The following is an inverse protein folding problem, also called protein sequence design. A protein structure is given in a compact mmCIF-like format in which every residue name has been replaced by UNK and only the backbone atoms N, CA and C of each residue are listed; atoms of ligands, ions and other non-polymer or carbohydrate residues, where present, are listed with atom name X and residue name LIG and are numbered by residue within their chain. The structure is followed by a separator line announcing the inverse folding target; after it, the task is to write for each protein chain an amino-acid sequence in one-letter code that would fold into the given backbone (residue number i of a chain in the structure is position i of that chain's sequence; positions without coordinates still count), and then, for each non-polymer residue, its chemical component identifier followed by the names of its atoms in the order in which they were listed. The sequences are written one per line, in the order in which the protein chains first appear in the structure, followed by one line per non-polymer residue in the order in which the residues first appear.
data_IF_153063712148
#
_entry.id   IF_153063712148
#
_cell.length_a   1.000
_cell.length_b   1.000
_cell.length_c   1.000
_cell.angle_alpha   90.00
_cell.angle_beta   90.00
_cell.angle_gamma   90.00
#
_symmetry.space_group_name_H-M   'P 1'
#
loop_
_entity.id
_entity.type
_entity.pdbx_description
1 polymer ?
#
# COMPACT_ATOMS: atom_id res chain seq x y z
N UNK A 1 -11.50 -3.24 -3.10
CA UNK A 1 -9.90 -3.28 -3.49
C UNK A 1 -9.75 -1.91 -4.14
N UNK A 2 -10.66 -1.81 -5.78
CA UNK A 2 -10.67 -0.19 -6.38
C UNK A 2 -10.49 0.84 -5.45
N UNK A 3 -11.23 1.32 -4.23
CA UNK A 3 -11.52 2.53 -4.02
C UNK A 3 -10.47 2.49 -2.66
N UNK A 4 -9.81 1.15 -2.03
CA UNK A 4 -8.60 0.87 -1.42
C UNK A 4 -7.41 1.94 -2.09
N UNK A 5 -7.22 0.98 -3.37
CA UNK A 5 -6.10 1.35 -3.94
C UNK A 5 -6.06 3.21 -3.88
N UNK A 6 -7.47 3.72 -4.79
CA UNK A 6 -7.47 5.17 -4.79
C UNK A 6 -7.20 5.79 -3.62
N UNK A 7 -7.70 5.52 -2.21
CA UNK A 7 -7.31 5.97 -1.31
C UNK A 7 -5.64 5.95 -1.17
N UNK A 8 -5.23 4.93 -1.63
CA UNK A 8 -3.72 4.95 -1.17
C UNK A 8 -2.66 5.98 -2.26
N UNK A 9 -3.60 5.52 -3.64
CA UNK A 9 -2.65 6.63 -4.60
C UNK A 9 -3.19 8.40 -4.38
N UNK A 10 -4.60 8.16 -3.63
CA UNK A 10 -4.57 10.09 -3.38
C UNK A 10 -3.09 10.64 -2.54
N UNK A 11 -3.41 9.48 -0.99
CA UNK A 11 -1.73 9.72 -0.41
C UNK A 11 -0.52 10.10 -0.40
N UNK A 12 -0.65 9.26 -1.69
CA UNK A 12 1.32 9.10 -2.21
C UNK A 12 1.41 9.39 -3.09
N UNK A 13 0.29 10.07 -4.16
CA UNK A 13 0.57 10.75 -5.39
C UNK A 13 1.17 12.02 -5.13
N UNK A 14 1.30 13.01 -3.77
CA UNK A 14 2.09 13.99 -3.66
C UNK A 14 3.89 13.91 -4.08
N UNK A 15 3.97 12.81 -3.39
CA UNK A 15 5.50 11.98 -3.34
C UNK A 15 5.93 11.15 -4.81
N UNK A 16 4.77 10.55 -5.42
CA UNK A 16 5.16 9.69 -6.69
C UNK A 16 5.21 10.32 -7.88
N UNK A 17 4.21 11.68 -8.00
CA UNK A 17 4.09 11.97 -9.26
C UNK A 17 5.26 12.91 -10.26
N UNK A 18 6.40 12.99 -9.89
CA UNK A 18 7.65 13.10 -10.55
C UNK A 18 8.62 11.70 -10.87
N UNK A 19 7.92 10.41 -10.63
CA UNK A 19 8.67 9.31 -10.64
C UNK A 19 7.78 8.57 -11.73
N UNK A 20 8.80 7.64 -12.02
CA UNK A 20 8.62 6.92 -13.22
C UNK A 20 8.12 5.24 -12.74
N UNK A 21 9.11 4.87 -12.15
CA UNK A 21 9.64 3.16 -11.89
C UNK A 21 8.95 3.20 -11.17
N UNK A 22 8.27 2.15 -10.86
CA UNK A 22 7.35 1.29 -9.20
C UNK A 22 7.77 -0.09 -9.49
N UNK A 23 8.20 -0.44 -8.08
CA UNK A 23 8.10 -2.01 -7.41
C UNK A 23 6.98 -1.94 -6.72
N UNK A 24 6.39 -2.90 -6.87
CA UNK A 24 5.09 -3.20 -5.73
C UNK A 24 5.16 -4.58 -5.86
N UNK A 25 6.20 -4.62 -4.05
CA UNK A 25 5.73 -5.67 -3.68
C UNK A 25 4.65 -6.51 -3.03
N UNK A 26 4.36 -7.78 -3.22
CA UNK A 26 3.42 -8.86 -2.90
C UNK A 26 2.56 -7.77 -3.47
N UNK A 27 2.32 -8.07 -4.33
CA UNK A 27 1.07 -7.48 -5.59
C UNK A 27 0.25 -7.98 -5.41
N UNK A 28 -0.40 -9.66 -4.79
CA UNK A 28 -1.74 -9.98 -4.81
C UNK A 28 -2.48 -9.94 -5.82
N UNK A 29 -3.70 -9.59 -5.70
CA UNK A 29 -4.41 -9.53 -6.81
C UNK A 29 -4.05 -8.39 -7.83
N UNK A 30 -3.10 -7.82 -8.38
CA UNK A 30 -2.30 -7.09 -8.85
C UNK A 30 -3.21 -5.80 -9.10
N UNK A 31 -4.15 -5.12 -8.28
CA UNK A 31 -4.71 -4.29 -8.51
C UNK A 31 -3.64 -2.92 -8.76
N UNK A 32 -2.71 -2.68 -7.82
CA UNK A 32 -1.89 -1.68 -7.59
C UNK A 32 -1.20 -1.99 -8.83
N UNK A 33 -0.89 -2.51 -9.14
CA UNK A 33 0.03 -2.72 -10.62
C UNK A 33 -0.65 -2.36 -12.19
N UNK A 34 -1.72 -2.96 -11.83
CA UNK A 34 -2.78 -2.16 -13.46
C UNK A 34 -3.27 -0.96 -13.21
N UNK A 35 -3.53 -0.10 -11.85
CA UNK A 35 -4.03 1.21 -11.83
C UNK A 35 -2.85 1.76 -11.80
N UNK A 36 -1.75 1.60 -11.42
CA UNK A 36 -0.43 2.36 -11.44
C UNK A 36 -0.15 2.27 -12.64
N UNK A 37 0.09 1.15 -14.05
CA UNK A 37 0.31 1.09 -15.07
C UNK A 37 -0.81 1.93 -15.92
N UNK A 38 -1.84 1.98 -15.50
CA UNK A 38 -3.42 3.03 -16.09
C UNK A 38 -2.97 4.75 -16.14
N UNK A 39 -2.14 4.79 -14.62
CA UNK A 39 -2.07 6.28 -14.39
C UNK A 39 -0.29 6.36 -15.34
N UNK A 40 0.45 6.03 -16.03
CA UNK A 40 1.55 5.83 -16.64
C UNK A 40 2.86 5.93 -15.79
N UNK A 41 2.73 4.91 -14.65
CA UNK A 41 4.28 4.53 -14.57
C UNK A 41 4.43 2.81 -15.06
N UNK A 42 5.54 3.03 -15.15
CA UNK A 42 6.48 1.68 -15.61
C UNK A 42 6.02 0.89 -13.93
N UNK A 43 5.56 -0.30 -14.22
CA UNK A 43 5.34 -1.65 -13.07
C UNK A 43 5.93 -2.65 -13.50
N UNK A 44 7.23 -2.87 -11.80
CA UNK A 44 7.31 -4.28 -11.43
C UNK A 44 6.64 -4.85 -10.81
N UNK A 45 5.77 -5.94 -10.51
CA UNK A 45 5.27 -6.24 -9.24
C UNK A 45 5.76 -7.93 -9.12
N UNK A 46 6.22 -7.72 -7.83
CA UNK A 46 6.51 -9.08 -7.33
C UNK A 46 5.38 -9.44 -6.34
N UNK A 47 5.52 -11.26 -6.64
CA UNK A 47 4.45 -12.07 -6.05
C UNK A 47 4.99 -13.30 -5.94
N UNK A 48 4.85 -13.84 -4.98
CA UNK A 48 5.50 -15.59 -5.00
C UNK A 48 4.83 -16.61 -4.96
N UNK A 49 3.14 -15.41 -5.66
CA UNK A 49 2.16 -16.83 -6.01
C UNK A 49 2.04 -16.67 -7.58
N UNK A 50 2.49 -17.92 -8.28
CA UNK A 50 2.38 -18.04 -9.64
C UNK A 50 0.71 -17.36 -9.96
N UNK A 51 -0.32 -18.08 -9.26
CA UNK A 51 -1.84 -17.54 -9.80
C UNK A 51 -1.89 -16.09 -9.99
N UNK A 52 -0.99 -15.71 -8.82
CA UNK A 52 -1.33 -14.07 -8.80
C UNK A 52 -0.56 -13.18 -9.93
N UNK A 53 0.64 -13.97 -9.99
CA UNK A 53 2.07 -13.18 -11.32
C UNK A 53 1.39 -13.22 -12.66
N UNK A 54 0.88 -14.75 -12.59
CA UNK A 54 -0.21 -15.09 -14.36
C UNK A 54 -1.40 -14.30 -14.67
N UNK A 55 -1.88 -13.92 -13.46
CA UNK A 55 -3.20 -12.79 -13.90
C UNK A 55 -2.94 -11.38 -13.86
N UNK A 56 -1.72 -10.99 -12.91
CA UNK A 56 -1.48 -9.34 -12.96
C UNK A 56 -0.40 -9.39 -14.99
N UNK A 57 0.01 -10.37 -15.03
CA UNK A 57 0.78 -10.35 -16.93
C UNK A 57 -0.30 -10.55 -17.35
N UNK A 58 -1.19 -11.14 -17.35
CA UNK A 58 -2.44 -11.11 -18.69
C UNK A 58 -2.93 -9.73 -19.06
N UNK A 59 -2.76 -8.82 -17.94
CA UNK A 59 -3.74 -7.16 -17.59
C UNK A 59 -2.67 -6.47 -17.51
N UNK A 60 -1.41 -6.24 -17.58
CA UNK A 60 -0.28 -5.22 -17.39
C UNK A 60 -0.43 -5.16 -19.06
N UNK A 61 -0.05 -3.89 -19.80
CA UNK A 61 -0.10 -4.13 -20.92
C UNK A 61 1.51 -3.46 -21.39
N UNK A 62 2.45 -3.02 -20.66
CA UNK A 62 3.87 -2.39 -20.37
C UNK A 62 4.11 -3.70 -19.37
N UNK A 63 4.01 -2.91 -18.42
CA UNK A 63 4.91 -3.75 -16.99
C UNK A 63 4.51 -5.39 -17.01
N UNK A 64 5.54 -6.15 -16.01
CA UNK A 64 5.43 -7.11 -15.63
C UNK A 64 5.37 -7.44 -14.04
N UNK A 65 5.01 -8.98 -13.84
CA UNK A 65 5.09 -9.14 -12.81
C UNK A 65 5.62 -10.62 -12.57
N UNK A 66 6.92 -10.37 -11.21
CA UNK A 66 7.70 -11.82 -10.96
C UNK A 66 7.51 -12.43 -10.23
N UNK A 67 7.55 -13.77 -10.86
CA UNK A 67 6.74 -15.08 -9.45
C UNK A 67 7.86 -15.25 -8.96
N UNK A 68 8.40 -14.78 -7.80
CA UNK A 68 9.57 -14.59 -6.62
C UNK A 68 8.72 -14.13 -5.31
N UNK A 69 9.69 -15.02 -4.55
CA UNK A 69 10.23 -14.77 -3.28
C UNK A 69 10.73 -13.15 -2.97
N UNK A 70 11.05 -12.09 -2.72
CA UNK A 70 11.56 -10.43 -2.37
C UNK A 70 12.78 -11.23 -2.24
N UNK A 71 13.18 -12.17 -1.48
CA UNK A 71 14.43 -12.85 -0.62
C UNK A 71 14.97 -13.18 -2.25
N UNK A 72 14.84 -13.63 -3.19
CA UNK A 72 15.38 -14.03 -4.41
C UNK A 72 15.19 -12.88 -5.81
N UNK A 73 14.80 -11.43 -5.48
CA UNK A 73 14.43 -11.00 -6.52
C UNK A 73 15.82 -10.37 -7.15
N UNK A 74 15.97 -10.34 -8.20
CA UNK A 74 16.92 -9.62 -8.64
C UNK A 74 16.32 -8.65 -9.83
N UNK A 75 16.41 -6.74 -10.00
CA UNK A 75 16.37 -6.33 -10.49
C UNK A 75 17.99 -6.05 -11.36
N UNK A 76 17.39 -6.05 -12.61
CA UNK A 76 18.45 -5.26 -13.55
C UNK A 76 18.82 -3.64 -13.97
N UNK A 77 17.98 -2.84 -12.99
CA UNK A 77 17.81 -1.51 -13.06
C UNK A 77 16.68 -1.43 -11.77
N UNK A 78 17.36 -0.01 -10.81
CA UNK A 78 16.62 0.39 -10.19
C UNK A 78 15.44 1.28 -9.97
N UNK A 79 14.72 1.03 -9.34
CA UNK A 79 13.31 2.17 -9.38
C UNK A 79 13.54 3.50 -8.59
N UNK A 80 12.65 4.02 -8.82
CA UNK A 80 12.11 5.60 -8.64
C UNK A 80 11.03 5.39 -6.62
N UNK A 81 10.51 4.00 -7.25
CA UNK A 81 9.42 4.06 -5.66
C UNK A 81 9.43 2.82 -5.82
N UNK A 82 9.38 2.21 -4.34
CA UNK A 82 9.04 0.49 -3.95
C UNK A 82 7.29 1.05 -3.15
N UNK A 83 6.31 0.24 -3.89
CA UNK A 83 4.91 0.30 -3.47
C UNK A 83 4.97 -0.74 -2.19
N UNK A 84 4.75 -1.08 -1.10
CA UNK A 84 4.56 -1.61 -0.27
C UNK A 84 3.26 -1.77 0.54
N UNK A 85 2.05 -2.38 0.34
CA UNK A 85 0.66 -2.09 0.91
C UNK A 85 0.56 -3.72 0.96
N UNK A 86 -0.06 -4.07 2.83
CA UNK A 86 -0.53 -5.14 4.01
C UNK A 86 0.60 -6.05 3.56
N UNK A 87 1.84 -6.17 3.36
CA UNK A 87 3.21 -7.31 3.08
C UNK A 87 3.66 -7.29 3.93
N UNK A 88 4.27 -6.11 5.25
CA UNK A 88 5.05 -6.18 6.04
C UNK A 88 4.96 -6.86 7.38
N UNK A 89 3.48 -7.06 7.77
CA UNK A 89 3.24 -7.56 8.71
C UNK A 89 2.79 -8.93 8.49
N UNK A 90 3.14 -9.32 7.15
CA UNK A 90 3.15 -11.22 6.89
C UNK A 90 4.36 -11.60 7.41
N UNK A 91 5.41 -10.45 6.88
CA UNK A 91 7.04 -10.85 7.17
C UNK A 91 7.73 -11.67 7.87
N UNK A 92 8.27 -12.37 8.73
CA UNK A 92 9.27 -13.05 9.42
C UNK A 92 10.11 -11.83 10.10
N UNK A 93 11.14 -11.30 9.00
CA UNK A 93 11.82 -10.56 9.01
C UNK A 93 12.10 -9.58 8.15
N UNK A 94 10.86 -8.29 8.11
CA UNK A 94 10.73 -7.22 8.12
C UNK A 94 11.90 -6.07 7.82
N UNK A 95 12.99 -6.45 8.37
CA UNK A 95 13.97 -5.55 8.49
C UNK A 95 14.64 -6.11 7.15
N UNK A 96 14.91 -7.21 6.76
CA UNK A 96 15.65 -7.77 6.25
C UNK A 96 14.76 -7.29 4.66
N UNK A 97 13.86 -7.35 4.42
CA UNK A 97 12.88 -6.43 3.36
C UNK A 97 13.35 -5.30 2.72
N UNK A 98 13.19 -4.17 3.87
CA UNK A 98 13.98 -2.65 3.74
C UNK A 98 15.14 -2.66 3.74
N UNK A 99 16.18 -3.49 4.11
CA UNK A 99 17.64 -3.42 3.89
C UNK A 99 17.90 -3.82 1.90
N UNK A 100 17.12 -4.81 1.96
CA UNK A 100 17.14 -5.17 0.45
C UNK A 100 16.28 -4.20 -0.64
N UNK A 101 15.26 -3.14 0.23
CA UNK A 101 14.70 -2.02 -0.88
C UNK A 101 16.18 -1.01 -1.10
N UNK A 102 16.90 -1.17 -0.60
CA UNK A 102 18.14 -0.37 -0.42
C UNK A 102 18.96 -0.53 -1.91
N UNK A 103 19.10 -1.83 -2.02
CA UNK A 103 19.71 -2.04 -3.40
C UNK A 103 18.83 -2.04 -4.50
N UNK A 104 17.33 -1.88 -4.61
CA UNK A 104 16.69 -1.87 -5.78
C UNK A 104 16.15 -0.26 -6.08
N UNK A 105 16.66 0.46 -5.01
CA UNK A 105 16.10 1.94 -5.27
C UNK A 105 17.44 3.07 -5.81
N UNK A 106 16.95 3.71 -6.26
CA UNK A 106 17.38 4.89 -7.17
C UNK A 106 18.13 5.89 -6.08
N UNK A 107 19.32 6.58 -5.63
CA UNK A 107 19.96 7.60 -4.89
C UNK A 107 18.00 8.36 -4.01
N UNK A 108 17.55 9.07 -5.13
CA UNK A 108 16.57 9.73 -4.49
C UNK A 108 14.91 8.99 -4.70
N UNK A 109 15.31 7.65 -4.29
CA UNK A 109 13.90 6.58 -4.26
C UNK A 109 13.09 6.35 -2.65
N UNK A 110 12.09 6.31 -2.97
CA UNK A 110 11.14 6.11 -1.72
C UNK A 110 10.51 5.11 -1.73
N UNK A 111 9.97 4.50 -0.07
CA UNK A 111 9.23 3.51 0.04
C UNK A 111 7.55 4.16 0.25
N UNK A 112 6.43 3.46 0.01
CA UNK A 112 5.03 3.63 0.38
C UNK A 112 4.86 2.46 0.82
N UNK A 113 4.38 2.93 2.34
CA UNK A 113 3.83 1.36 3.05
C UNK A 113 2.83 1.91 3.45
N UNK A 114 2.14 0.93 3.38
CA UNK A 114 0.52 0.99 4.53
C UNK A 114 0.85 -0.74 4.85
N UNK A 115 -0.33 -0.48 6.33
CA UNK A 115 -0.32 -1.34 7.08
C UNK A 115 -1.19 -1.26 8.39
N UNK A 116 -2.23 -2.37 8.91
CA UNK A 116 -3.11 -1.86 9.52
C UNK A 116 -2.67 -1.01 10.74
N UNK A 117 -3.16 -0.20 11.31
CA UNK A 117 -3.14 0.63 12.57
C UNK A 117 -2.95 0.04 13.66
N UNK A 118 -2.48 -0.92 14.66
CA UNK A 118 -2.63 -1.19 15.61
C UNK A 118 -2.89 -0.63 17.03
N UNK A 119 -2.50 0.46 17.01
CA UNK A 119 -3.12 1.23 18.35
C UNK A 119 -4.68 1.66 18.40
N UNK A 120 -5.08 1.06 16.96
CA UNK A 120 -6.32 1.15 17.05
C UNK A 120 -7.14 -0.22 17.44
N UNK A 121 -7.55 -0.21 18.68
CA UNK A 121 -8.05 -1.82 19.40
C UNK A 121 -8.84 -2.66 18.07
N UNK A 122 -10.35 -2.45 17.23
CA UNK A 122 -10.81 -2.99 16.22
C UNK A 122 -9.57 -3.12 15.15
N UNK A 123 -8.82 -2.76 14.71
CA UNK A 123 -7.59 -3.28 14.13
C UNK A 123 -6.83 -4.17 14.62
N UNK A 124 -5.92 -3.82 15.88
CA UNK A 124 -5.78 -4.74 17.01
C UNK A 124 -6.27 -6.06 16.65
N UNK A 125 -7.54 -6.11 16.73
CA UNK A 125 -8.49 -7.66 17.04
C UNK A 125 -8.23 -8.34 15.93
N UNK A 126 -8.71 -7.23 14.63
CA UNK A 126 -8.80 -8.10 13.52
C UNK A 126 -7.51 -8.69 12.86
N UNK A 127 -6.24 -7.86 13.17
CA UNK A 127 -4.77 -8.93 13.14
C UNK A 127 -4.42 -9.59 14.25
N UNK A 128 -4.74 -9.83 15.42
CA UNK A 128 -4.91 -10.51 15.78
C UNK A 128 -5.58 -12.18 15.86
N UNK A 129 -6.39 -11.76 15.12
CA UNK A 129 -7.48 -12.85 14.65
C UNK A 129 -7.08 -13.58 13.36
N UNK A 130 -6.42 -12.67 12.62
CA UNK A 130 -5.93 -12.92 11.04
C UNK A 130 -4.38 -13.93 11.48
N UNK A 131 -4.77 -15.28 10.96
CA UNK A 131 -3.27 -16.36 11.20
C UNK A 131 -1.98 -15.90 10.53
N UNK A 132 -2.17 -14.65 9.16
CA UNK A 132 -1.13 -14.51 8.54
C UNK A 132 -0.56 -13.08 9.03
N UNK A 133 -1.30 -12.42 10.06
CA UNK A 133 -0.10 -11.78 10.50
C UNK A 133 0.30 -11.78 11.45
N UNK A 134 1.74 -11.20 11.19
CA UNK A 134 3.20 -12.06 12.35
C UNK A 134 3.64 -10.92 13.22
N UNK A 135 3.18 -9.76 12.56
CA UNK A 135 3.59 -8.22 13.27
C UNK A 135 2.39 -7.51 13.15
N UNK A 136 2.14 -6.58 14.05
CA UNK A 136 1.29 -5.77 14.66
C UNK A 136 1.65 -4.57 14.87
N UNK A 137 1.86 -3.66 14.01
CA UNK A 137 2.50 -2.56 13.85
C UNK A 137 1.92 -1.16 14.56
N UNK A 138 2.47 -0.42 15.43
CA UNK A 138 2.38 0.97 15.53
C UNK A 138 2.84 1.87 14.70
N UNK A 139 2.77 3.46 14.99
CA UNK A 139 3.84 4.45 14.27
C UNK A 139 5.01 4.49 15.30
N UNK A 140 5.05 4.01 16.36
CA UNK A 140 6.48 4.19 17.08
C UNK A 140 6.85 2.75 16.65
N UNK A 141 6.70 1.62 16.52
CA UNK A 141 6.93 0.26 16.32
C UNK A 141 7.97 0.43 14.50
N UNK A 142 7.15 1.00 13.96
CA UNK A 142 7.73 1.06 12.64
C UNK A 142 8.91 2.60 12.63
N UNK A 143 8.90 3.21 13.48
CA UNK A 143 9.59 4.23 13.08
C UNK A 143 11.29 3.65 13.92
N UNK A 144 11.08 2.55 15.26
CA UNK A 144 12.07 1.79 14.98
C UNK A 144 12.70 0.48 13.95
N UNK A 145 11.53 0.04 13.64
CA UNK A 145 12.13 -0.86 12.34
C UNK A 145 12.69 0.29 11.33
N UNK A 146 12.35 1.50 10.87
CA UNK A 146 13.26 2.50 9.76
C UNK A 146 14.43 2.53 10.10
N UNK A 147 14.55 3.09 11.41
CA UNK A 147 15.71 3.88 12.44
C UNK A 147 16.32 2.58 12.27
N UNK A 148 16.28 1.58 12.54
CA UNK A 148 17.49 0.29 12.68
C UNK A 148 17.47 -0.09 11.11
N UNK A 149 17.05 0.60 10.15
CA UNK A 149 17.17 0.08 8.57
C UNK A 149 17.70 1.45 7.77
N UNK A 150 18.02 2.34 8.74
CA UNK A 150 18.84 3.15 8.08
C UNK A 150 17.76 4.34 7.26
N UNK A 151 16.56 4.20 7.45
CA UNK A 151 15.50 5.13 6.81
C UNK A 151 15.08 6.01 7.65
N UNK A 152 14.84 7.25 6.84
CA UNK A 152 14.39 8.96 7.66
C UNK A 152 12.58 8.03 7.22
N UNK A 153 11.80 9.00 8.26
CA UNK A 153 10.15 9.50 7.71
C UNK A 153 10.44 10.64 7.06
N UNK A 154 9.43 10.63 5.45
CA UNK A 154 9.37 11.99 4.99
C UNK A 154 8.14 12.52 6.05
N UNK A 155 6.76 11.01 5.80
CA UNK A 155 5.55 11.28 6.61
C UNK A 155 5.37 9.76 7.25
N UNK A 156 4.48 9.80 8.09
CA UNK A 156 4.02 9.08 9.03
C UNK A 156 2.69 8.88 9.48
N UNK A 157 1.68 8.92 8.69
CA UNK A 157 0.12 8.89 9.11
C UNK A 157 -1.05 7.96 9.34
N UNK A 158 -1.22 8.04 10.52
CA UNK A 158 -2.93 7.00 11.10
C UNK A 158 -3.99 7.96 10.49
N UNK A 159 -4.23 7.07 9.69
CA UNK A 159 -5.77 7.13 8.80
C UNK A 159 -6.84 6.97 8.83
N UNK A 160 -7.83 7.27 9.53
CA UNK A 160 -9.15 6.74 9.73
C UNK A 160 -9.82 6.58 8.37
N UNK A 161 -10.50 5.32 8.12
CA UNK A 161 -11.38 4.48 7.04
C UNK A 161 -12.67 5.42 6.70
N UNK A 162 -12.92 6.36 6.24
CA UNK A 162 -14.43 7.11 5.95
C UNK A 162 -15.34 6.43 5.31
N UNK A 163 -14.89 5.43 5.18
CA UNK A 163 -16.21 4.41 4.33
C UNK A 163 -17.68 4.35 5.34
N UNK A 164 -17.44 5.04 6.59
CA UNK A 164 -18.45 5.22 7.62
C UNK A 164 -19.40 6.24 7.15
N UNK A 165 -19.03 7.41 6.67
CA UNK A 165 -19.84 8.64 6.02
C UNK A 165 -20.16 8.12 4.68
N UNK A 166 -20.16 7.51 3.81
CA UNK A 166 -20.58 7.65 3.25
C UNK A 166 -21.69 6.55 2.64
N UNK A 167 -21.37 5.28 4.06
CA UNK A 167 -21.67 4.02 3.75
C UNK A 167 -23.67 4.80 4.27
N UNK A 168 -23.87 6.01 4.92
CA UNK A 168 -24.62 6.79 4.87
C UNK A 168 -25.26 6.93 4.22
N UNK A 169 -24.95 7.67 2.65
CA UNK A 169 -25.14 7.96 1.71
C UNK A 169 -25.63 7.27 1.17
N UNK A 170 -24.79 6.12 0.67
CA UNK A 170 -25.13 5.01 -0.19
C UNK A 170 -26.55 4.73 0.43
N UNK A 171 -26.26 3.99 1.73
CA UNK A 171 -27.79 3.00 2.34
C UNK A 171 -28.90 4.34 1.64
N UNK A 172 -28.64 5.64 2.39
CA UNK A 172 -29.84 6.64 1.97
C UNK A 172 -30.30 6.44 0.62
N UNK A 173 -29.35 6.87 -0.78
CA UNK A 173 -29.65 6.82 -1.70
C UNK A 173 -30.31 5.19 -2.39
N UNK A 174 -29.63 3.97 -2.19
CA UNK A 174 -30.31 2.76 -2.05
C UNK A 174 -31.45 2.80 -1.85
N UNK A 175 -32.09 3.32 -0.50
CA UNK A 175 -33.79 3.53 -0.22
C UNK A 175 -34.16 3.76 0.01
N UNK A 176 -33.95 5.30 -1.40
CA UNK A 176 -35.04 5.57 -2.07
C UNK A 176 -34.75 5.59 -3.66
N UNK A 177 -34.50 4.12 -3.86
CA UNK A 177 -34.16 3.57 -5.30
C UNK A 177 -33.25 4.33 -6.24
N UNK A 178 -32.68 4.88 -5.50
CA UNK A 178 -31.32 5.15 -6.65
C UNK A 178 -30.08 4.63 -7.08
N UNK A 179 -30.15 3.07 -6.62
CA UNK A 179 -28.99 2.63 -6.58
C UNK A 179 -28.09 2.85 -7.73
N UNK A 180 -28.63 3.27 -8.83
CA UNK A 180 -27.80 3.60 -10.24
C UNK A 180 -26.83 5.17 -9.68
N UNK A 181 -27.29 6.00 -9.57
CA UNK A 181 -26.83 6.75 -8.71
C UNK A 181 -25.83 6.53 -7.83
N UNK A 182 -26.07 6.09 -6.81
CA UNK A 182 -25.19 5.38 -5.52
C UNK A 182 -24.18 4.66 -6.11
N UNK A 183 -23.96 4.12 -7.45
CA UNK A 183 -22.50 3.40 -8.17
C UNK A 183 -22.06 4.60 -8.93
N UNK A 184 -22.76 5.75 -9.34
CA UNK A 184 -21.75 6.84 -10.13
C UNK A 184 -21.43 7.89 -9.32
N UNK A 185 -22.04 8.18 -8.34
CA UNK A 185 -21.30 8.69 -7.45
C UNK A 185 -19.94 8.42 -6.98
N UNK A 186 -18.72 8.80 -7.67
CA UNK A 186 -17.41 8.83 -6.81
C UNK A 186 -17.24 8.80 -5.58
N UNK A 187 -16.65 8.33 -4.70
CA UNK A 187 -16.71 8.84 -3.31
C UNK A 187 -16.08 9.62 -3.37
N UNK A 188 -15.90 10.56 -3.25
CA UNK A 188 -15.36 11.80 -2.52
C UNK A 188 -14.23 11.67 -1.18
N UNK A 189 -13.18 11.08 -1.73
CA UNK A 189 -12.40 10.59 -0.16
C UNK A 189 -11.72 12.15 0.13
N UNK A 190 -12.26 12.78 1.18
CA UNK A 190 -11.24 13.86 1.57
C UNK A 190 -10.88 12.93 3.12
N UNK A 191 -9.41 12.37 2.82
CA UNK A 191 -8.76 11.85 3.88
C UNK A 191 -9.01 12.89 4.84
N UNK A 192 -9.46 12.62 6.22
CA UNK A 192 -9.56 12.82 7.43
C UNK A 192 -8.48 12.50 8.20
N UNK A 193 -6.96 13.17 8.48
CA UNK A 193 -5.63 13.57 8.73
C UNK A 193 -7.11 12.88 10.33
N UNK A 194 -6.77 11.73 10.91
CA UNK A 194 -6.86 11.93 12.52
C UNK A 194 -5.64 12.21 13.53
N UNK A 195 -5.76 13.59 13.37
CA UNK A 195 -4.45 13.77 14.81
C UNK A 195 -4.26 12.91 15.89
N UNK A 196 -4.86 12.09 15.88
CA UNK A 196 -5.02 11.19 17.22
C UNK A 196 -4.94 9.66 16.66
N UNK A 197 -3.84 9.36 17.20
CA UNK A 197 -3.53 7.84 17.37
C UNK A 197 -4.80 6.84 17.19
N UNK A 198 -5.34 6.92 16.06
CA UNK A 198 -6.71 6.08 16.47
C UNK A 198 -7.32 5.51 14.87
N UNK A 199 -6.53 5.77 13.76
CA UNK A 199 -6.65 5.11 12.26
C UNK A 199 -6.65 3.53 12.27
N UNK A 200 -7.31 3.69 10.96
CA UNK A 200 -7.42 2.04 10.42
C UNK A 200 -6.41 1.97 9.95
N UNK A 201 -5.39 2.53 9.44
CA UNK A 201 -4.51 2.27 8.33
C UNK A 201 -3.25 3.41 8.68
N UNK A 202 -1.94 2.67 9.17
CA UNK A 202 -0.78 3.86 8.89
C UNK A 202 -0.26 3.59 7.47
N UNK A 203 0.17 4.99 6.85
CA UNK A 203 0.70 4.99 5.95
C UNK A 203 2.23 6.05 6.18
N UNK A 204 3.36 5.20 5.58
CA UNK A 204 4.21 5.94 5.55
C UNK A 204 4.73 6.10 4.47
N UNK A 205 5.75 7.34 4.03
CA UNK A 205 6.77 7.51 3.31
C UNK A 205 8.53 7.80 3.95
N UNK A 206 8.81 6.62 3.37
CA UNK A 206 10.49 6.68 3.90
C UNK A 206 11.25 7.10 2.89
N UNK A 207 12.29 7.32 2.77
CA UNK A 207 13.61 7.54 2.23
C UNK A 207 14.99 7.05 2.48
N UNK A 208 15.98 7.19 2.17
CA UNK A 208 17.67 6.80 2.45
C UNK A 208 17.16 7.70 3.14
N UNK A 209 18.45 7.81 4.36
CA UNK A 209 19.11 8.72 5.35
C UNK A 209 20.76 9.55 4.34
#
# INVERSE_FOLDING_TARGET
LVLTFESWYSYFKPFIKNRKNILDIGSGTGISCILLEKKGYNIIGVDPDPRNAKLINSKLKKGKCINSFFENLELKEKVDVIWITHVIEHLDQPDVLLKKCKEWLNPDGIICIAVPDCENPEMLKNSLTNPYHIFHFSKNSLNQLFQKTEFEINICDSLSNLQKTNRRIHKILRKFGFSNLSMRIKPFYPFELTSKNNGYEIRCVIKFK
#
